data_IF_641863472971
#
_entry.id   IF_641863472971
#
_cell.length_a   1.000
_cell.length_b   1.000
_cell.length_c   1.000
_cell.angle_alpha   90.00
_cell.angle_beta   90.00
_cell.angle_gamma   90.00
#
_symmetry.space_group_name_H-M   'P 1'
#
loop_
_entity.id
_entity.type
_entity.pdbx_description
1 polymer ?
#
# COMPACT_ATOMS: atom_id res chain seq x y z
N UNK A 1 4.58 4.56 1.46
CA UNK A 1 4.16 3.95 2.66
C UNK A 1 3.80 5.04 3.75
N UNK A 2 2.09 4.58 4.07
CA UNK A 2 1.35 5.17 5.13
C UNK A 2 2.58 5.36 6.34
N UNK A 3 2.21 6.41 7.02
CA UNK A 3 3.48 6.68 7.88
C UNK A 3 3.16 6.28 9.41
N UNK A 4 2.66 6.35 9.48
CA UNK A 4 1.78 5.33 10.92
C UNK A 4 1.51 3.78 10.64
N UNK A 5 1.22 3.79 9.27
CA UNK A 5 1.03 2.46 9.10
C UNK A 5 1.70 1.18 9.75
N UNK A 6 1.53 -0.41 9.45
CA UNK A 6 1.71 -1.34 9.89
C UNK A 6 3.16 -1.67 9.40
N UNK A 7 3.79 -0.95 8.26
CA UNK A 7 4.61 -1.27 7.91
C UNK A 7 5.97 -0.51 8.43
N UNK A 8 5.92 0.68 8.75
CA UNK A 8 6.32 1.61 9.55
C UNK A 8 6.71 1.31 11.07
N UNK A 9 5.56 0.30 11.39
CA UNK A 9 5.73 0.12 13.20
C UNK A 9 6.93 -1.20 12.75
N UNK A 10 6.53 -1.91 11.90
CA UNK A 10 7.62 -3.38 11.70
C UNK A 10 8.82 -2.66 11.21
N UNK A 11 9.63 -1.63 10.56
CA UNK A 11 10.50 -1.08 10.70
C UNK A 11 11.29 -0.42 11.84
N UNK A 12 10.36 0.32 12.71
CA UNK A 12 10.78 0.69 14.11
C UNK A 12 11.15 -0.53 14.88
N UNK A 13 10.26 -1.49 15.29
CA UNK A 13 10.27 -2.71 15.83
C UNK A 13 12.04 -3.61 15.88
N UNK A 14 11.60 -3.77 14.30
CA UNK A 14 13.43 -4.24 13.78
C UNK A 14 14.43 -3.67 13.91
N UNK A 15 14.08 -2.28 14.09
CA UNK A 15 15.56 -1.32 14.54
C UNK A 15 16.26 -0.91 13.19
N UNK A 16 15.33 -1.21 12.29
CA UNK A 16 16.01 -0.85 10.49
C UNK A 16 16.37 0.50 10.26
N UNK A 17 15.09 1.59 10.80
CA UNK A 17 15.25 2.87 10.09
C UNK A 17 15.95 3.31 10.56
N UNK A 18 17.01 3.28 11.14
CA UNK A 18 18.78 3.29 11.58
C UNK A 18 19.74 3.05 10.01
N UNK A 19 19.04 2.19 9.39
CA UNK A 19 19.36 2.20 7.45
C UNK A 19 18.62 2.87 6.38
N UNK A 20 17.97 3.30 7.39
CA UNK A 20 17.00 4.07 6.02
C UNK A 20 16.70 5.67 6.39
N UNK A 21 16.75 6.45 5.10
CA UNK A 21 16.38 8.13 4.91
C UNK A 21 14.61 8.00 4.35
N UNK A 22 13.78 8.73 4.92
CA UNK A 22 12.33 8.45 4.49
C UNK A 22 12.34 10.43 4.26
N UNK A 23 11.56 10.43 3.05
CA UNK A 23 10.70 12.12 3.01
C UNK A 23 9.35 11.67 2.88
N UNK A 24 8.64 12.25 3.50
CA UNK A 24 7.23 12.90 3.57
C UNK A 24 7.49 12.87 1.12
N UNK A 25 5.86 12.54 1.34
CA UNK A 25 5.52 12.54 0.04
C UNK A 25 4.49 13.85 -0.43
N UNK A 26 4.74 14.55 -1.29
CA UNK A 26 4.38 16.55 -1.14
C UNK A 26 2.74 16.47 -1.15
N UNK A 27 2.17 15.03 -2.03
CA UNK A 27 0.45 15.42 -2.15
C UNK A 27 -0.11 13.93 -2.44
N UNK A 28 -1.29 13.75 -1.88
CA UNK A 28 -2.65 13.04 -2.35
C UNK A 28 -3.44 13.51 -2.60
N UNK A 29 -4.12 12.82 -3.86
CA UNK A 29 -4.96 13.69 -4.62
C UNK A 29 -5.92 12.00 -4.88
N UNK A 30 -7.35 12.55 -5.32
CA UNK A 30 -8.31 11.74 -5.90
C UNK A 30 -8.84 12.25 -7.21
N UNK A 31 -9.14 11.09 -8.51
CA UNK A 31 -9.40 11.57 -9.82
C UNK A 31 -11.30 11.40 -9.36
N UNK A 32 -11.92 12.58 -10.07
CA UNK A 32 -13.35 12.59 -9.95
C UNK A 32 -13.66 13.45 -11.22
N UNK A 33 -13.95 12.73 -12.40
CA UNK A 33 -14.81 13.82 -13.62
C UNK A 33 -13.89 14.02 -14.23
N UNK A 34 -12.88 13.41 -14.39
CA UNK A 34 -12.01 13.73 -15.53
C UNK A 34 -10.58 14.80 -14.50
N UNK A 35 -10.61 14.65 -13.50
CA UNK A 35 -9.84 16.11 -12.91
C UNK A 35 -9.23 15.18 -11.73
N UNK A 36 -8.07 15.96 -10.60
CA UNK A 36 -7.64 15.19 -9.41
C UNK A 36 -7.53 16.56 -8.51
N UNK A 37 -8.12 16.18 -7.57
CA UNK A 37 -8.28 17.16 -6.66
C UNK A 37 -7.51 16.71 -5.32
N UNK A 38 -7.49 17.23 -4.07
CA UNK A 38 -6.81 17.12 -3.24
C UNK A 38 -7.10 16.07 -2.54
N UNK A 39 -7.11 15.38 -1.98
CA UNK A 39 -7.73 14.57 -0.69
C UNK A 39 -8.13 14.87 0.45
N UNK A 40 -9.41 15.46 0.89
CA UNK A 40 -9.22 16.45 2.11
C UNK A 40 -9.31 15.01 3.52
N UNK A 41 -8.98 15.36 4.52
CA UNK A 41 -8.79 14.17 5.54
C UNK A 41 -8.77 14.68 6.98
N UNK A 42 -8.86 15.92 6.64
CA UNK A 42 -9.73 16.69 8.01
C UNK A 42 -11.03 17.56 7.97
N UNK A 43 -11.62 17.80 8.67
CA UNK A 43 -13.01 18.46 8.99
C UNK A 43 -12.25 19.91 8.14
N UNK A 44 -11.34 20.99 8.65
CA UNK A 44 -11.02 22.02 7.89
C UNK A 44 -10.42 21.85 6.32
N UNK A 45 -10.42 20.80 5.63
CA UNK A 45 -9.60 20.49 4.42
C UNK A 45 -10.94 20.27 3.91
N UNK A 46 -11.97 19.24 4.42
CA UNK A 46 -13.34 18.56 4.08
C UNK A 46 -14.01 20.43 3.50
N UNK A 47 -14.30 21.38 4.81
CA UNK A 47 -14.66 22.50 4.22
C UNK A 47 -13.91 23.37 2.82
N UNK A 48 -12.54 23.39 2.65
CA UNK A 48 -11.89 24.12 1.58
C UNK A 48 -11.81 23.46 0.39
N UNK A 49 -12.17 22.02 0.46
CA UNK A 49 -12.18 20.94 -0.99
C UNK A 49 -12.94 20.89 -2.03
N UNK A 50 -12.48 21.34 -2.84
CA UNK A 50 -13.69 21.22 -4.36
C UNK A 50 -13.98 20.12 -5.08
N UNK A 51 -13.89 19.07 -4.51
CA UNK A 51 -14.84 17.92 -4.43
C UNK A 51 -16.16 17.40 -4.16
N UNK A 52 -16.92 18.45 -3.48
CA UNK A 52 -18.03 18.59 -2.63
C UNK A 52 -18.25 20.17 -2.73
N UNK A 53 -20.30 20.02 -2.81
CA UNK A 53 -21.06 20.97 -2.82
C UNK A 53 -20.93 21.93 -1.47
N UNK A 54 -21.22 22.38 -0.97
CA UNK A 54 -21.73 23.79 0.23
C UNK A 54 -22.39 22.93 1.24
N UNK A 55 -23.19 22.27 1.11
CA UNK A 55 -23.70 21.22 2.13
C UNK A 55 -23.29 19.62 2.44
N UNK A 56 -22.61 19.65 1.18
CA UNK A 56 -22.26 18.34 1.35
C UNK A 56 -20.75 18.83 2.16
N UNK A 57 -20.00 19.29 2.20
CA UNK A 57 -18.93 19.64 2.76
C UNK A 57 -19.02 19.60 4.23
N UNK A 58 -20.89 20.03 4.64
CA UNK A 58 -20.53 20.56 6.16
C UNK A 58 -20.95 19.18 6.53
N UNK A 59 -21.72 18.00 6.14
CA UNK A 59 -22.13 16.58 6.22
C UNK A 59 -20.53 16.02 6.51
N UNK A 60 -19.61 16.02 5.23
CA UNK A 60 -18.59 15.09 5.41
C UNK A 60 -17.46 16.22 7.19
N UNK A 61 -17.61 17.22 7.08
CA UNK A 61 -17.04 17.85 8.45
C UNK A 61 -17.43 17.21 9.55
N UNK A 62 -18.40 16.82 9.55
CA UNK A 62 -19.33 16.14 10.68
C UNK A 62 -19.18 14.83 10.80
N UNK A 63 -18.80 14.25 9.13
CA UNK A 63 -18.12 12.56 9.76
C UNK A 63 -16.60 13.07 10.02
N UNK A 64 -16.10 13.61 9.67
CA UNK A 64 -14.66 13.66 9.92
C UNK A 64 -14.00 14.06 11.03
N UNK A 65 -15.23 14.50 12.22
CA UNK A 65 -15.18 14.93 13.22
C UNK A 65 -15.90 13.50 14.15
N UNK A 66 -16.37 12.92 13.71
CA UNK A 66 -16.64 12.17 14.54
C UNK A 66 -15.70 10.23 14.30
N UNK A 67 -15.32 10.67 13.01
CA UNK A 67 -14.20 9.28 12.62
C UNK A 67 -12.90 9.63 13.52
N UNK A 68 -12.82 10.92 13.93
CA UNK A 68 -11.68 11.55 14.97
C UNK A 68 -11.35 11.38 16.15
N UNK A 69 -12.86 11.49 16.76
CA UNK A 69 -13.23 11.42 18.52
C UNK A 69 -13.72 10.24 18.39
N UNK A 70 -13.65 9.57 17.56
CA UNK A 70 -14.06 7.73 18.17
C UNK A 70 -12.67 7.69 19.24
N UNK A 71 -13.42 6.69 20.35
CA UNK A 71 -12.40 5.91 20.70
C UNK A 71 -12.91 4.63 21.44
N UNK A 72 -12.54 3.20 20.69
CA UNK A 72 -13.29 2.29 21.34
C UNK A 72 -13.73 1.97 22.54
N UNK A 73 -12.49 2.39 23.12
CA UNK A 73 -12.57 2.51 24.65
C UNK A 73 -13.55 3.55 25.80
N UNK A 74 -13.94 4.31 24.59
CA UNK A 74 -15.15 5.42 25.48
C UNK A 74 -16.49 5.28 24.87
N UNK A 75 -17.57 5.14 25.23
CA UNK A 75 -19.18 4.51 24.51
C UNK A 75 -19.07 6.01 24.26
N UNK A 76 -19.20 7.06 25.29
CA UNK A 76 -19.58 8.31 24.49
C UNK A 76 -19.57 9.09 23.68
N UNK A 77 -18.22 8.42 22.60
CA UNK A 77 -17.94 8.86 21.58
C UNK A 77 -18.40 8.14 20.37
N UNK A 78 -19.13 7.18 20.08
CA UNK A 78 -19.60 6.00 19.43
C UNK A 78 -20.74 6.76 18.86
N UNK A 79 -21.49 7.49 19.31
CA UNK A 79 -23.08 8.18 19.13
C UNK A 79 -24.16 7.29 19.29
N UNK A 80 -23.90 6.18 19.83
CA UNK A 80 -24.70 5.42 19.47
C UNK A 80 -24.75 4.21 18.71
N UNK A 81 -23.32 4.01 17.94
CA UNK A 81 -23.39 3.14 17.25
C UNK A 81 -22.66 1.81 17.53
N UNK A 82 -22.70 0.82 17.27
CA UNK A 82 -21.80 -0.64 17.47
C UNK A 82 -21.13 -1.16 16.58
N UNK A 83 -19.60 -0.63 16.33
CA UNK A 83 -19.17 -0.76 15.31
C UNK A 83 -18.59 -1.77 14.77
N UNK A 84 -18.44 -2.61 15.52
CA UNK A 84 -18.48 -4.35 15.93
C UNK A 84 -19.66 -4.70 14.91
N UNK A 85 -20.64 -4.52 14.32
CA UNK A 85 -22.58 -5.05 13.93
C UNK A 85 -22.46 -3.70 12.85
N UNK A 86 -22.39 -2.82 13.07
CA UNK A 86 -23.30 -1.10 11.90
C UNK A 86 -21.61 -1.52 11.26
N UNK A 87 -22.37 -0.86 9.94
CA UNK A 87 -21.66 -1.38 8.05
C UNK A 87 -21.52 -0.14 8.00
N UNK A 88 -19.86 0.54 7.14
CA UNK A 88 -19.95 1.73 6.42
C UNK A 88 -20.95 2.20 6.05
N UNK A 89 -21.80 1.86 5.15
CA UNK A 89 -22.68 1.93 4.65
C UNK A 89 -23.92 2.88 5.72
N UNK A 90 -24.43 2.09 6.74
CA UNK A 90 -24.82 2.99 7.39
C UNK A 90 -24.62 4.55 8.12
N UNK A 91 -23.25 4.16 8.53
CA UNK A 91 -22.43 5.31 9.28
C UNK A 91 -22.39 6.50 7.73
N UNK A 92 -22.42 5.96 6.54
CA UNK A 92 -22.46 6.76 5.52
C UNK A 92 -24.33 7.48 5.49
N UNK A 93 -24.67 6.53 5.73
CA UNK A 93 -26.40 6.87 5.49
C UNK A 93 -26.98 7.97 6.76
N UNK A 94 -26.32 7.77 7.99
CA UNK A 94 -26.19 7.99 9.20
C UNK A 94 -26.04 9.77 8.67
N UNK A 95 -24.67 10.40 8.40
CA UNK A 95 -24.07 11.85 7.88
C UNK A 95 -25.04 11.99 6.71
N UNK A 96 -25.30 11.98 6.03
CA UNK A 96 -26.17 12.08 4.56
C UNK A 96 -25.15 12.06 3.72
N UNK A 97 -23.93 11.37 3.68
CA UNK A 97 -22.90 11.59 1.99
C UNK A 97 -23.56 11.30 0.83
N UNK A 98 -23.10 11.79 -0.14
CA UNK A 98 -23.51 11.60 -1.23
C UNK A 98 -22.14 10.29 -2.14
N UNK A 99 -22.89 9.51 -2.93
CA UNK A 99 -21.66 8.04 -3.75
C UNK A 99 -20.10 8.92 -4.17
N UNK A 100 -20.50 9.93 -4.55
CA UNK A 100 -19.02 10.72 -4.84
C UNK A 100 -18.06 10.70 -3.19
N UNK A 101 -18.28 11.70 -2.28
CA UNK A 101 -18.12 11.25 -0.74
C UNK A 101 -17.69 9.85 -0.67
N UNK A 102 -18.48 9.04 -0.59
CA UNK A 102 -18.52 7.44 0.02
C UNK A 102 -17.16 7.37 -0.83
N UNK A 103 -17.01 7.21 -2.31
CA UNK A 103 -16.30 6.70 -2.89
C UNK A 103 -14.64 7.09 -2.52
N UNK A 104 -14.66 8.72 -2.75
CA UNK A 104 -12.95 9.10 -2.28
C UNK A 104 -12.93 8.76 -0.79
N UNK A 105 -14.14 8.65 0.32
CA UNK A 105 -13.60 8.03 1.39
C UNK A 105 -13.37 7.16 1.56
N UNK A 106 -13.35 5.57 0.94
CA UNK A 106 -13.49 4.32 0.70
C UNK A 106 -11.84 3.91 0.10
N UNK A 107 -12.12 4.94 -0.76
CA UNK A 107 -10.61 4.34 -2.20
C UNK A 107 -9.45 5.33 -1.97
N UNK A 108 -9.78 6.43 -1.31
CA UNK A 108 -8.30 7.66 -1.16
C UNK A 108 -8.29 7.65 0.49
N UNK A 109 -9.17 7.56 1.35
CA UNK A 109 -8.73 7.35 2.44
C UNK A 109 -8.47 6.11 3.33
N UNK A 110 -9.65 5.27 3.38
CA UNK A 110 -9.04 4.09 3.64
C UNK A 110 -8.50 3.15 3.10
N UNK A 111 -8.31 3.46 1.65
CA UNK A 111 -7.34 2.42 0.90
C UNK A 111 -7.80 1.45 0.47
N UNK A 112 -9.91 0.78 0.53
CA UNK A 112 -10.04 0.05 0.15
C UNK A 112 -9.81 -0.41 -1.56
N UNK A 113 -9.39 -1.59 -2.13
CA UNK A 113 -9.74 -1.85 -3.57
C UNK A 113 -10.81 -2.00 -4.05
N UNK A 114 -12.42 -2.18 -3.48
CA UNK A 114 -13.28 -2.65 -4.11
C UNK A 114 -14.36 -2.11 -2.87
N UNK A 115 -15.67 -1.99 -2.91
CA UNK A 115 -16.75 -1.82 -2.39
C UNK A 115 -16.89 -2.59 -1.46
N UNK A 116 -16.91 -3.97 -1.32
CA UNK A 116 -16.92 -5.17 -0.35
C UNK A 116 -17.17 -4.47 1.07
N UNK A 117 -16.32 -3.38 1.44
CA UNK A 117 -16.35 -2.76 3.05
C UNK A 117 -17.36 -2.54 3.29
N UNK A 118 -18.04 -1.76 2.18
CA UNK A 118 -19.44 -1.50 2.45
C UNK A 118 -20.59 -2.27 3.71
N UNK A 119 -20.48 -3.16 3.28
CA UNK A 119 -21.36 -4.21 4.29
C UNK A 119 -20.55 -5.30 4.69
N UNK A 120 -19.71 -4.93 5.76
CA UNK A 120 -18.76 -5.50 6.36
C UNK A 120 -18.87 -4.69 7.94
N UNK A 121 -18.47 -4.87 8.77
CA UNK A 121 -18.55 -4.15 10.51
C UNK A 121 -17.11 -3.29 10.17
N UNK A 122 -17.89 -2.03 10.64
CA UNK A 122 -17.52 -0.50 10.21
C UNK A 122 -15.95 -0.18 10.80
N UNK A 123 -15.59 -1.37 12.39
CA UNK A 123 -14.82 -0.57 12.72
C UNK A 123 -13.23 -0.14 12.40
N UNK A 124 -13.30 -1.21 11.28
CA UNK A 124 -11.77 -1.49 10.78
C UNK A 124 -11.89 -0.35 9.79
N UNK A 125 -12.61 -0.07 9.00
CA UNK A 125 -13.08 1.25 7.73
C UNK A 125 -12.89 2.55 9.05
N UNK A 126 -13.93 2.77 10.12
CA UNK A 126 -13.13 3.97 10.94
C UNK A 126 -11.86 4.09 11.10
N UNK A 127 -11.32 2.59 12.02
CA UNK A 127 -9.74 2.36 11.97
C UNK A 127 -8.60 3.37 11.19
N UNK A 128 -8.79 2.75 9.21
CA UNK A 128 -8.19 3.52 8.29
C UNK A 128 -7.93 4.83 7.92
N UNK A 129 -9.64 5.34 8.19
CA UNK A 129 -9.52 6.44 8.13
C UNK A 129 -9.15 7.71 8.97
N UNK A 130 -9.02 6.85 10.26
CA UNK A 130 -8.53 7.62 11.56
C UNK A 130 -6.90 7.51 10.97
N UNK A 131 -6.16 6.43 10.56
CA UNK A 131 -5.21 6.40 10.32
C UNK A 131 -4.49 7.18 9.78
N UNK A 132 -5.61 7.52 8.37
CA UNK A 132 -4.30 8.31 7.19
C UNK A 132 -4.57 9.88 7.81
N UNK A 133 -5.98 10.47 8.52
CA UNK A 133 -5.61 11.67 9.18
C UNK A 133 -4.51 11.84 10.49
N UNK A 134 -3.85 10.89 11.00
CA UNK A 134 -3.18 10.92 12.06
C UNK A 134 -1.68 10.80 11.31
N UNK A 135 -1.50 9.60 10.15
CA UNK A 135 -0.32 9.94 9.37
C UNK A 135 -0.29 11.01 8.67
N UNK A 136 -1.02 12.33 8.16
CA UNK A 136 -0.85 13.23 7.47
C UNK A 136 -0.61 14.61 8.33
N UNK A 137 -0.94 13.93 9.75
CA UNK A 137 -0.27 14.83 11.02
C UNK A 137 0.99 14.87 11.40
N UNK A 138 1.39 13.42 11.01
CA UNK A 138 2.85 13.58 11.76
C UNK A 138 4.06 13.78 10.88
N UNK A 139 3.97 14.28 9.31
CA UNK A 139 4.82 15.10 9.00
C UNK A 139 4.30 16.13 7.94
N UNK A 140 5.39 17.14 7.81
CA UNK A 140 4.51 18.63 7.21
C UNK A 140 5.03 18.25 5.63
N UNK A 141 4.76 17.34 5.20
CA UNK A 141 4.71 16.97 3.71
C UNK A 141 3.08 16.89 2.78
N UNK A 142 1.94 17.24 3.71
CA UNK A 142 0.65 17.57 2.58
C UNK A 142 -0.09 16.21 2.31
N UNK A 143 0.44 15.86 2.50
CA UNK A 143 0.02 13.78 2.62
C UNK A 143 0.20 13.14 3.60
N UNK A 144 -0.32 11.88 3.99
CA UNK A 144 0.26 10.84 4.96
C UNK A 144 1.53 9.48 4.52
N UNK A 145 1.98 9.58 3.64
CA UNK A 145 3.17 8.74 2.85
C UNK A 145 3.95 9.26 2.69
N UNK A 146 5.21 7.63 3.18
CA UNK A 146 6.63 8.44 3.43
C UNK A 146 7.34 7.83 2.48
N UNK A 147 8.36 8.15 1.73
CA UNK A 147 9.04 7.13 0.46
C UNK A 147 10.40 7.30 0.85
N UNK A 148 11.34 5.95 1.04
CA UNK A 148 12.65 6.19 0.96
C UNK A 148 13.77 6.83 0.19
N UNK A 149 14.41 7.76 0.47
CA UNK A 149 15.34 7.92 -0.62
C UNK A 149 15.89 7.28 -1.01
N UNK A 150 16.32 7.31 -2.16
CA UNK A 150 17.27 6.26 -2.91
C UNK A 150 15.93 5.18 -3.65
N UNK A 151 14.76 4.96 -2.88
CA UNK A 151 14.27 4.23 -3.55
C UNK A 151 13.73 2.88 -2.90
N UNK A 152 12.90 1.96 -3.06
CA UNK A 152 12.40 0.89 -2.14
C UNK A 152 13.45 0.01 -2.80
N UNK A 153 14.08 0.32 -3.28
CA UNK A 153 15.57 -0.69 -2.75
C UNK A 153 16.37 -1.08 -1.73
N UNK A 154 15.87 0.20 -1.03
CA UNK A 154 16.62 0.20 0.17
C UNK A 154 16.02 -0.55 1.03
N UNK A 155 15.15 -0.69 0.96
CA UNK A 155 14.36 -1.67 1.98
C UNK A 155 14.80 -3.31 2.43
N UNK A 156 15.15 -3.94 1.38
CA UNK A 156 15.51 -4.97 1.30
C UNK A 156 17.02 -5.26 1.80
N UNK A 157 17.65 -4.12 1.30
CA UNK A 157 19.09 -3.90 1.59
C UNK A 157 18.96 -3.41 3.23
N UNK A 158 18.15 -3.05 3.54
CA UNK A 158 18.56 -2.62 5.16
C UNK A 158 18.17 -3.78 5.81
N UNK A 159 16.87 -5.00 5.33
CA UNK A 159 16.58 -5.96 6.36
C UNK A 159 17.65 -7.00 6.16
N UNK A 160 18.65 -7.06 4.99
CA UNK A 160 19.92 -7.80 4.46
C UNK A 160 20.62 -7.50 5.38
N UNK A 161 21.30 -6.23 5.53
CA UNK A 161 22.02 -6.02 6.76
C UNK A 161 22.08 -6.16 8.27
N UNK A 162 20.29 -5.99 8.78
CA UNK A 162 19.58 -6.25 9.71
C UNK A 162 19.90 -8.31 10.41
N UNK A 163 19.62 -8.85 9.22
CA UNK A 163 19.88 -10.77 9.05
C UNK A 163 21.44 -10.76 9.37
N UNK A 164 22.16 -9.53 8.33
CA UNK A 164 23.53 -10.23 8.39
C UNK A 164 24.19 -9.92 10.08
N UNK A 165 24.04 -8.91 10.70
CA UNK A 165 23.98 -8.32 12.09
C UNK A 165 23.92 -9.53 12.80
N UNK A 166 22.83 -10.56 12.83
CA UNK A 166 22.33 -11.72 13.76
C UNK A 166 22.66 -12.80 13.15
N UNK A 167 23.85 -12.78 12.39
CA UNK A 167 24.42 -14.14 11.44
C UNK A 167 24.06 -14.53 10.48
N UNK A 168 22.85 -14.26 9.39
CA UNK A 168 22.04 -14.67 8.48
C UNK A 168 23.37 -14.02 7.30
N UNK A 169 23.61 -15.17 6.30
CA UNK A 169 24.24 -14.75 5.08
C UNK A 169 23.49 -14.27 3.59
N UNK A 170 23.86 -13.59 3.15
CA UNK A 170 23.10 -13.38 1.68
C UNK A 170 23.90 -13.83 0.77
N UNK A 171 23.45 -14.67 -0.30
CA UNK A 171 24.03 -15.61 -1.68
C UNK A 171 23.32 -14.61 -2.60
N UNK A 172 23.95 -13.90 -3.60
CA UNK A 172 22.90 -13.28 -4.48
C UNK A 172 23.47 -13.65 -5.83
N UNK A 173 23.02 -13.61 -7.35
CA UNK A 173 23.47 -14.57 -8.65
C UNK A 173 23.89 -16.06 -8.41
N UNK A 174 23.04 -16.88 -7.15
CA UNK A 174 22.79 -18.18 -6.58
C UNK A 174 22.27 -18.76 -7.55
N UNK A 175 22.38 -19.50 -8.77
CA UNK A 175 21.32 -20.24 -9.97
C UNK A 175 21.05 -21.57 -9.52
N UNK A 176 19.72 -22.02 -9.82
CA UNK A 176 19.19 -23.50 -10.01
C UNK A 176 18.35 -23.31 -8.55
N UNK A 177 18.22 -22.74 -7.78
CA UNK A 177 17.71 -22.77 -6.37
C UNK A 177 16.54 -23.64 -6.25
N UNK A 178 16.63 -24.84 -6.13
CA UNK A 178 15.62 -26.10 -6.01
C UNK A 178 15.35 -26.22 -4.55
N UNK A 179 14.02 -26.26 -4.27
CA UNK A 179 13.65 -26.79 -2.63
C UNK A 179 14.00 -28.13 -2.92
N UNK A 180 14.22 -29.16 -2.14
CA UNK A 180 13.87 -30.19 -1.72
C UNK A 180 12.91 -30.81 -0.56
N UNK A 181 12.41 -32.10 -0.99
CA UNK A 181 11.68 -32.64 -0.05
C UNK A 181 11.65 -33.88 -0.06
N UNK A 182 11.46 -34.73 1.41
CA UNK A 182 11.65 -35.82 2.13
C UNK A 182 10.31 -36.71 1.68
N UNK A 183 10.56 -37.62 2.15
CA UNK A 183 9.73 -38.87 1.70
C UNK A 183 8.14 -38.62 1.81
N UNK A 184 7.92 -37.57 3.39
CA UNK A 184 6.83 -37.18 3.72
C UNK A 184 6.62 -36.20 2.67
N UNK A 185 7.11 -35.73 2.13
CA UNK A 185 6.97 -34.42 1.59
C UNK A 185 6.88 -33.21 2.49
N UNK A 186 8.01 -33.16 2.81
CA UNK A 186 7.96 -31.97 4.11
C UNK A 186 9.74 -31.46 3.46
N UNK A 187 10.04 -29.83 3.38
CA UNK A 187 11.25 -29.51 3.18
C UNK A 187 12.20 -30.09 3.53
N UNK A 188 13.12 -30.04 3.41
CA UNK A 188 14.66 -30.95 3.68
C UNK A 188 15.36 -30.33 3.48
N UNK A 189 15.94 -29.15 2.41
CA UNK A 189 16.96 -28.67 2.15
C UNK A 189 16.48 -27.45 0.79
N UNK A 190 17.81 -26.82 0.61
CA UNK A 190 17.64 -26.01 -0.52
C UNK A 190 19.26 -26.31 -1.37
N UNK A 191 19.12 -26.79 -2.61
CA UNK A 191 20.07 -27.24 -3.52
C UNK A 191 20.05 -26.31 -4.74
N UNK A 192 21.59 -26.09 -4.37
CA UNK A 192 21.68 -24.95 -5.73
C UNK A 192 23.45 -25.24 -6.36
N UNK A 193 23.96 -24.96 -7.26
CA UNK A 193 25.69 -25.74 -7.75
C UNK A 193 25.88 -27.17 -6.78
N UNK A 194 25.22 -27.80 -6.91
CA UNK A 194 25.46 -28.95 -6.35
C UNK A 194 25.14 -29.75 -5.11
N UNK A 195 25.21 -28.24 -4.38
CA UNK A 195 25.15 -28.08 -3.05
C UNK A 195 24.37 -28.10 -2.32
N UNK A 196 23.85 -28.36 -1.26
CA UNK A 196 22.72 -28.31 -0.27
C UNK A 196 22.78 -27.75 0.98
N UNK A 197 22.29 -26.72 1.19
CA UNK A 197 21.70 -26.39 2.77
C UNK A 197 20.69 -27.10 3.06
N UNK A 198 20.57 -27.96 4.46
CA UNK A 198 19.38 -28.48 5.08
C UNK A 198 18.60 -27.63 6.19
N UNK A 199 17.41 -27.29 5.81
CA UNK A 199 16.31 -26.66 6.48
C UNK A 199 15.44 -27.87 7.05
N UNK A 200 14.54 -27.27 7.90
CA UNK A 200 13.39 -27.64 8.32
C UNK A 200 12.12 -26.83 7.80
N UNK A 201 12.52 -25.12 7.21
CA UNK A 201 11.20 -24.77 7.25
C UNK A 201 12.14 -23.66 5.61
N UNK A 202 11.37 -23.24 4.81
CA UNK A 202 11.52 -22.23 3.60
C UNK A 202 10.80 -21.42 3.62
N UNK A 203 11.21 -20.43 3.14
CA UNK A 203 10.24 -18.90 3.06
C UNK A 203 10.75 -18.49 2.00
N UNK A 204 9.51 -18.54 0.72
CA UNK A 204 10.00 -18.06 -0.84
C UNK A 204 8.90 -17.00 -1.39
N UNK A 205 9.44 -16.75 -2.45
CA UNK A 205 8.08 -16.19 -3.43
C UNK A 205 7.65 -17.60 -4.05
N UNK A 206 6.58 -16.67 -4.63
CA UNK A 206 5.69 -18.02 -5.84
C UNK A 206 6.95 -18.46 -7.07
N UNK A 207 7.84 -18.09 -7.19
CA UNK A 207 8.49 -18.47 -8.53
C UNK A 207 9.51 -19.58 -8.23
N UNK A 208 9.64 -19.69 -6.90
CA UNK A 208 10.35 -21.23 -6.70
C UNK A 208 9.70 -22.36 -6.46
N UNK A 209 8.42 -22.41 -5.99
CA UNK A 209 7.67 -23.46 -5.94
C UNK A 209 5.98 -22.87 -7.19
N UNK A 210 6.01 -22.97 -7.93
CA UNK A 210 5.34 -22.68 -9.03
C UNK A 210 4.24 -23.63 -8.89
N UNK A 211 4.48 -24.65 -8.35
CA UNK A 211 3.52 -26.33 -8.21
C UNK A 211 2.45 -25.75 -7.17
N UNK A 212 2.90 -24.64 -6.16
CA UNK A 212 2.51 -24.46 -4.63
C UNK A 212 1.38 -23.39 -4.81
N UNK A 213 1.20 -22.83 -5.83
CA UNK A 213 0.82 -21.30 -5.44
C UNK A 213 -0.18 -21.50 -6.88
N UNK A 214 -1.20 -20.96 -6.89
CA UNK A 214 -2.28 -20.54 -8.16
C UNK A 214 -1.91 -19.25 -8.36
N UNK A 215 -2.70 -18.94 -10.09
CA UNK A 215 -2.51 -17.47 -10.48
C UNK A 215 -3.82 -16.77 -9.61
N UNK A 216 -4.45 -15.96 -9.74
CA UNK A 216 -5.38 -14.74 -9.02
C UNK A 216 -5.37 -13.78 -9.82
N UNK A 217 -4.52 -13.06 -10.93
CA UNK A 217 -4.84 -12.34 -11.63
C UNK A 217 -3.81 -11.72 -12.15
N UNK A 218 -3.80 -10.36 -12.85
CA UNK A 218 -2.20 -9.77 -13.39
C UNK A 218 -2.63 -8.65 -13.20
N UNK A 219 -1.38 -8.03 -12.81
CA UNK A 219 -0.51 -6.29 -12.85
C UNK A 219 -0.50 -5.65 -13.83
N UNK A 220 -1.15 -4.28 -14.23
CA UNK A 220 -0.61 -3.77 -15.65
C UNK A 220 0.55 -2.62 -14.87
N UNK A 221 1.24 -2.29 -15.40
CA UNK A 221 2.58 -1.35 -15.08
C UNK A 221 2.55 -0.54 -16.37
N UNK A 222 3.03 0.95 -16.31
CA UNK A 222 3.38 2.12 -17.07
C UNK A 222 4.45 2.40 -16.20
N UNK A 223 5.64 2.75 -16.20
CA UNK A 223 7.16 3.55 -15.76
C UNK A 223 7.10 4.96 -16.70
N UNK A 224 6.38 5.69 -16.03
CA UNK A 224 6.73 6.82 -17.63
C UNK A 224 7.99 7.81 -16.58
N UNK A 225 8.84 8.35 -17.78
CA UNK A 225 9.91 8.88 -17.00
C UNK A 225 9.35 10.84 -17.82
N UNK A 226 8.99 11.56 -17.07
CA UNK A 226 9.23 12.92 -17.14
C UNK A 226 9.68 14.34 -17.50
N UNK A 227 9.77 14.95 -17.70
CA UNK A 227 10.71 16.23 -17.35
C UNK A 227 10.29 17.47 -16.94
N UNK A 228 8.93 17.37 -15.71
CA UNK A 228 7.70 18.49 -15.32
C UNK A 228 7.47 17.84 -14.15
N UNK A 229 6.74 18.40 -12.90
CA UNK A 229 5.73 18.01 -12.33
C UNK A 229 4.11 17.42 -12.93
N UNK A 230 3.42 16.80 -12.33
CA UNK A 230 2.48 16.36 -12.59
C UNK A 230 1.56 18.02 -12.90
N UNK A 231 0.72 17.86 -13.96
CA UNK A 231 -0.42 19.02 -13.93
C UNK A 231 -1.41 19.06 -12.90
N UNK A 232 -1.48 19.91 -12.12
CA UNK A 232 -2.68 20.84 -11.19
C UNK A 232 -2.44 19.69 -9.78
N UNK A 233 -0.75 19.76 -9.69
CA UNK A 233 -0.35 19.08 -8.21
C UNK A 233 0.63 19.95 -7.79
N UNK A 234 0.37 21.50 -8.02
CA UNK A 234 1.13 22.51 -7.36
C UNK A 234 2.60 22.31 -7.14
N UNK A 235 2.77 21.86 -8.44
CA UNK A 235 4.49 21.56 -8.72
C UNK A 235 4.83 20.20 -7.91
N UNK A 236 4.52 19.60 -7.10
CA UNK A 236 4.66 18.60 -6.62
C UNK A 236 5.95 17.94 -6.37
N UNK A 237 7.15 17.57 -6.00
CA UNK A 237 8.34 16.72 -6.27
C UNK A 237 7.84 15.16 -6.30
N UNK A 238 6.56 14.78 -5.53
CA UNK A 238 5.99 13.62 -5.64
C UNK A 238 4.65 13.65 -4.95
N UNK A 239 3.74 12.57 -5.28
CA UNK A 239 2.50 12.36 -5.60
C UNK A 239 2.08 11.17 -5.58
N UNK A 240 0.86 10.90 -5.14
CA UNK A 240 -0.10 9.89 -4.91
C UNK A 240 -0.96 10.45 -5.50
N UNK A 241 -2.07 9.77 -6.69
CA UNK A 241 -3.04 9.72 -7.33
C UNK A 241 -3.70 8.33 -6.99
N UNK A 242 -5.21 8.27 -6.90
CA UNK A 242 -5.93 7.36 -6.52
C UNK A 242 -7.32 7.65 -7.82
N UNK A 243 -7.49 6.72 -8.84
CA UNK A 243 -7.99 6.74 -9.41
C UNK A 243 -9.36 5.63 -9.01
N UNK A 244 -10.44 5.86 -8.48
CA UNK A 244 -11.62 5.17 -8.04
C UNK A 244 -11.97 4.14 -9.42
N UNK A 245 -12.71 2.98 -9.17
CA UNK A 245 -12.64 2.16 -10.42
C UNK A 245 -14.04 2.26 -11.20
N UNK A 246 -14.83 3.36 -10.01
CA UNK A 246 -16.41 3.81 -10.65
C UNK A 246 -15.94 5.15 -11.40
N UNK A 247 -15.15 5.75 -11.32
CA UNK A 247 -15.06 6.79 -11.85
C UNK A 247 -14.40 6.49 -13.52
N UNK A 248 -13.62 5.57 -13.47
CA UNK A 248 -13.11 5.06 -15.00
C UNK A 248 -14.05 3.61 -15.48
N UNK A 249 -15.31 3.32 -15.04
CA UNK A 249 -15.64 2.01 -15.95
C UNK A 249 -15.27 0.85 -15.52
N UNK A 250 -14.41 0.85 -14.39
CA UNK A 250 -13.73 -0.80 -14.27
C UNK A 250 -14.38 -1.12 -12.93
N UNK A 251 -13.44 -2.34 -12.91
CA UNK A 251 -13.97 -3.32 -11.45
C UNK A 251 -12.64 -3.25 -10.62
N UNK A 252 -11.71 -2.37 -10.92
CA UNK A 252 -10.42 -2.26 -10.07
C UNK A 252 -10.05 -0.50 -10.10
N UNK A 253 -9.45 -0.11 -8.87
CA UNK A 253 -8.64 1.14 -9.41
C UNK A 253 -7.78 1.03 -9.73
N UNK A 254 -7.14 2.28 -10.23
CA UNK A 254 -5.67 2.60 -10.58
C UNK A 254 -5.20 3.76 -10.08
N UNK A 255 -3.95 3.38 -9.78
CA UNK A 255 -3.29 3.81 -9.07
C UNK A 255 -2.32 4.80 -9.96
N UNK A 256 -1.30 6.24 -9.58
CA UNK A 256 -0.39 6.87 -9.78
C UNK A 256 0.43 6.95 -9.01
N UNK A 257 1.91 6.64 -8.59
CA UNK A 257 2.97 7.26 -7.76
C UNK A 257 4.01 7.79 -8.81
N UNK A 258 3.90 8.71 -8.12
CA UNK A 258 5.02 10.29 -8.62
C UNK A 258 5.66 10.20 -7.61
N UNK A 259 7.15 9.94 -8.14
CA UNK A 259 8.55 10.69 -7.26
C UNK A 259 9.88 11.41 -8.62
N UNK A 260 10.58 11.88 -7.96
CA UNK A 260 11.62 12.95 -8.56
C UNK A 260 12.90 12.79 -8.10
N UNK A 261 13.84 13.50 -8.19
CA UNK A 261 15.13 13.87 -7.83
C UNK A 261 14.88 14.23 -6.46
N UNK A 262 13.95 14.79 -5.65
CA UNK A 262 13.68 14.70 -4.38
C UNK A 262 13.67 13.66 -3.48
N UNK A 263 13.52 12.72 -4.02
CA UNK A 263 13.68 11.12 -3.75
C UNK A 263 15.42 10.75 -4.17
N UNK A 264 16.18 11.34 -4.64
CA UNK A 264 17.03 10.70 -5.47
C UNK A 264 16.81 9.46 -6.10
N UNK A 265 15.86 9.36 -6.63
CA UNK A 265 15.49 8.26 -7.76
C UNK A 265 15.91 8.21 -9.23
N UNK A 266 15.89 9.95 -9.44
CA UNK A 266 15.87 10.82 -10.50
C UNK A 266 17.01 11.53 -11.13
N UNK A 267 17.75 12.00 -12.06
CA UNK A 267 18.57 12.80 -12.34
C UNK A 267 17.64 14.14 -11.75
N UNK A 268 18.36 15.30 -11.87
CA UNK A 268 17.52 17.09 -11.43
C UNK A 268 16.59 16.87 -12.33
N UNK A 269 15.51 17.45 -12.36
CA UNK A 269 14.29 17.82 -13.71
C UNK A 269 13.63 16.84 -14.03
N UNK A 270 14.00 15.63 -13.44
CA UNK A 270 13.23 14.36 -14.10
C UNK A 270 12.30 13.63 -13.37
N UNK A 271 11.23 13.35 -13.39
CA UNK A 271 10.51 12.80 -12.78
C UNK A 271 9.77 11.05 -13.14
N UNK A 272 9.62 9.99 -12.55
CA UNK A 272 9.15 8.92 -12.86
C UNK A 272 7.89 8.89 -12.14
N UNK A 273 6.91 8.34 -13.10
CA UNK A 273 5.30 7.98 -12.36
C UNK A 273 5.38 6.77 -12.56
N UNK A 274 4.63 5.93 -11.79
CA UNK A 274 3.91 4.89 -11.38
C UNK A 274 2.55 4.36 -12.07
N UNK A 275 2.17 4.28 -13.15
CA UNK A 275 0.49 4.18 -13.51
C UNK A 275 0.38 2.70 -12.90
N UNK A 276 -0.65 2.09 -12.66
CA UNK A 276 -0.64 0.56 -11.99
C UNK A 276 -2.31 0.47 -11.51
N UNK A 277 -2.75 -0.33 -12.27
CA UNK A 277 -3.80 -1.52 -12.13
C UNK A 277 -4.40 -2.72 -12.18
N UNK A 278 -5.53 -3.55 -11.55
CA UNK A 278 -5.15 -4.91 -11.81
C UNK A 278 -5.85 -4.79 -13.49
N UNK A 279 -5.01 -5.66 -13.78
CA UNK A 279 -5.27 -5.89 -15.57
C UNK A 279 -6.96 -7.13 -15.68
N UNK A 280 -7.35 -5.72 -16.24
CA UNK A 280 -8.71 -6.49 -16.55
C UNK A 280 -9.13 -6.93 -18.38
N UNK A 281 -8.20 -6.86 -19.00
CA UNK A 281 -7.83 -7.47 -20.22
C UNK A 281 -6.23 -7.56 -20.39
N UNK A 282 -6.16 -7.82 -21.93
CA UNK A 282 -4.35 -8.19 -22.21
C UNK A 282 -4.12 -7.19 -22.68
N UNK A 283 -4.36 -5.75 -22.61
CA UNK A 283 -4.41 -4.31 -23.68
C UNK A 283 -3.42 -3.58 -22.53
N UNK A 284 -2.29 -3.51 -21.27
CA UNK A 284 -2.34 -2.46 -21.02
C UNK A 284 -1.95 -0.83 -21.06
N UNK A 285 -1.60 -1.09 -22.42
CA UNK A 285 -1.35 0.74 -23.00
C UNK A 285 -3.02 0.78 -22.97
N UNK A 286 -3.94 0.39 -23.46
CA UNK A 286 -5.33 0.63 -23.56
C UNK A 286 -6.19 1.21 -22.24
N UNK A 287 -5.34 0.47 -20.85
CA UNK A 287 -6.05 0.32 -19.73
C UNK A 287 -5.81 1.44 -19.23
N UNK A 288 -4.32 1.54 -19.12
CA UNK A 288 -3.30 2.29 -18.11
C UNK A 288 -3.63 3.85 -18.44
N UNK A 289 -4.19 4.19 -19.52
CA UNK A 289 -4.30 5.71 -20.61
C UNK A 289 -4.98 6.37 -19.62
N UNK A 290 -6.54 6.23 -18.90
CA UNK A 290 -6.69 7.37 -17.76
C UNK A 290 -5.67 8.15 -17.27
N UNK A 291 -4.89 6.96 -16.37
CA UNK A 291 -3.82 7.68 -15.40
C UNK A 291 -2.61 8.21 -16.11
N UNK A 292 -2.02 7.72 -17.27
CA UNK A 292 -0.76 8.48 -18.04
C UNK A 292 -1.60 9.55 -18.82
N UNK A 293 -2.41 9.67 -19.09
CA UNK A 293 -3.06 10.86 -19.82
C UNK A 293 -3.21 12.32 -18.56
N UNK A 294 -3.37 12.27 -17.10
CA UNK A 294 -2.82 12.47 -15.68
C UNK A 294 -1.57 13.17 -16.18
N UNK A 295 -0.56 12.94 -16.86
CA UNK A 295 0.91 13.17 -16.24
C UNK A 295 1.77 14.41 -17.21
N UNK A 296 0.73 14.68 -18.18
CA UNK A 296 1.35 15.84 -19.51
C UNK A 296 2.33 14.78 -20.28
N UNK A 297 3.18 15.74 -21.01
CA UNK A 297 3.92 15.17 -21.88
C UNK A 297 4.80 14.10 -21.28
N UNK A 298 5.30 13.20 -22.30
CA UNK A 298 6.09 12.22 -21.40
C UNK A 298 7.57 11.91 -22.10
N UNK A 299 8.47 11.55 -21.72
CA UNK A 299 10.21 11.69 -22.29
C UNK A 299 9.99 9.99 -22.88
N UNK A 300 9.68 9.20 -21.97
CA UNK A 300 9.66 7.48 -22.28
C UNK A 300 8.35 7.06 -21.69
N UNK A 301 7.86 5.64 -22.23
CA UNK A 301 7.02 5.20 -21.24
C UNK A 301 6.92 3.89 -21.30
N UNK A 302 7.35 2.52 -20.38
CA UNK A 302 7.54 1.40 -20.18
C UNK A 302 6.56 0.51 -19.90
N UNK A 303 5.83 -0.42 -20.81
CA UNK A 303 4.99 -1.39 -20.30
C UNK A 303 5.51 -2.49 -19.56
N UNK A 304 5.18 -2.56 -18.18
CA UNK A 304 5.06 -3.75 -17.97
C UNK A 304 3.84 -4.73 -17.26
N UNK A 305 3.90 -5.70 -17.46
CA UNK A 305 2.68 -7.45 -17.06
C UNK A 305 3.35 -7.98 -16.18
N UNK A 306 2.92 -8.42 -15.02
CA UNK A 306 3.42 -9.60 -14.52
C UNK A 306 2.31 -10.06 -13.72
N UNK A 307 2.11 -11.76 -14.00
CA UNK A 307 0.78 -12.26 -13.23
C UNK A 307 1.24 -12.49 -11.46
N UNK A 308 -0.03 -12.67 -10.74
CA UNK A 308 0.05 -12.60 -9.47
C UNK A 308 -0.45 -13.83 -8.86
N UNK A 309 -0.17 -14.26 -7.94
CA UNK A 309 0.27 -15.41 -7.17
C UNK A 309 -0.52 -15.20 -5.95
N UNK A 310 -1.03 -17.10 -5.34
CA UNK A 310 -1.20 -16.68 -4.11
C UNK A 310 -0.76 -18.40 -3.47
N UNK A 311 -0.63 -18.68 -2.39
CA UNK A 311 -0.52 -20.15 -1.83
C UNK A 311 -1.66 -21.02 -1.89
N UNK A 312 -1.08 -21.78 -2.39
CA UNK A 312 -2.55 -23.57 -2.18
C UNK A 312 -1.97 -24.30 -1.30
N UNK A 313 -0.84 -24.66 -0.62
CA UNK A 313 -0.16 -25.48 0.18
C UNK A 313 -0.63 -25.14 1.46
N UNK A 314 -0.32 -26.29 1.93
CA UNK A 314 -0.83 -26.20 3.50
C UNK A 314 0.48 -26.60 4.22
N UNK A 315 1.37 -25.04 4.84
CA UNK A 315 1.99 -24.86 5.64
C UNK A 315 2.62 -26.28 6.61
N UNK A 316 1.62 -26.47 6.82
CA UNK A 316 1.30 -27.58 8.34
C UNK A 316 2.09 -28.54 7.50
N UNK A 317 1.91 -28.65 6.60
CA UNK A 317 2.08 -30.65 6.30
C UNK A 317 3.69 -30.54 5.15
N UNK A 318 3.92 -29.23 4.29
CA UNK A 318 5.09 -29.38 3.65
C UNK A 318 6.56 -28.26 4.62
N UNK A 319 5.98 -27.55 5.15
CA UNK A 319 6.90 -26.31 5.99
C UNK A 319 7.01 -25.47 5.27
N UNK A 320 6.66 -25.25 3.87
CA UNK A 320 6.74 -23.95 2.92
C UNK A 320 5.62 -23.04 2.98
N UNK A 321 6.43 -21.97 3.19
CA UNK A 321 5.86 -20.69 3.62
C UNK A 321 5.88 -19.72 2.67
N UNK A 322 4.72 -19.66 1.49
CA UNK A 322 5.36 -18.94 -0.06
C UNK A 322 4.53 -17.33 0.24
N UNK A 323 5.45 -16.02 0.02
CA UNK A 323 4.23 -15.09 -0.34
C UNK A 323 3.50 -14.95 -1.35
N UNK A 324 2.49 -13.70 -1.16
CA UNK A 324 1.75 -13.52 -2.23
C UNK A 324 2.70 -12.22 -3.45
N UNK A 325 2.04 -12.21 -4.21
CA UNK A 325 3.00 -11.47 -5.71
C UNK A 325 2.11 -9.97 -5.06
N UNK A 326 3.33 -8.91 -5.02
CA UNK A 326 2.38 -7.71 -4.88
C UNK A 326 1.38 -7.55 -5.69
N UNK A 327 0.31 -7.07 -5.27
CA UNK A 327 -1.08 -6.29 -5.93
C UNK A 327 -0.44 -5.04 -6.51
N UNK A 328 -1.45 -4.58 -7.12
CA UNK A 328 -1.58 -3.16 -7.73
C UNK A 328 -2.04 -1.62 -7.46
N UNK A 329 -1.52 -1.78 -5.99
CA UNK A 329 -1.48 -1.11 -4.98
C UNK A 329 0.00 -0.23 -4.66
N UNK A 330 -0.31 1.06 -4.87
CA UNK A 330 1.37 1.80 -4.58
C UNK A 330 1.30 2.38 -2.88
N UNK A 331 1.10 1.41 -2.43
CA UNK A 331 1.38 1.59 -1.11
C UNK A 331 1.51 -0.19 -0.19
N UNK A 332 2.14 -0.42 0.73
CA UNK A 332 2.19 -1.68 1.16
C UNK A 332 1.15 -2.31 2.15
N UNK A 333 0.03 -2.28 2.52
CA UNK A 333 -0.79 -2.44 3.77
C UNK A 333 -1.19 -3.87 3.08
N UNK A 334 -1.45 -4.47 1.71
CA UNK A 334 -1.14 -5.72 2.05
C UNK A 334 0.31 -6.77 2.05
N UNK A 335 0.96 -6.20 1.52
CA UNK A 335 2.08 -6.47 1.91
C UNK A 335 2.62 -6.88 3.34
N UNK A 336 2.72 -6.12 4.33
CA UNK A 336 2.63 -5.96 4.98
C UNK A 336 1.93 -7.18 6.14
N UNK A 337 0.59 -7.18 6.06
CA UNK A 337 -0.46 -8.11 6.14
C UNK A 337 0.29 -9.41 6.06
N UNK A 338 0.77 -9.11 4.68
CA UNK A 338 1.36 -11.32 4.02
C UNK A 338 2.71 -11.18 4.93
N UNK A 339 3.51 -10.47 5.50
CA UNK A 339 3.96 -10.77 6.22
C UNK A 339 3.81 -11.03 7.62
N UNK A 340 3.06 -10.30 8.00
CA UNK A 340 3.03 -10.64 9.56
C UNK A 340 2.13 -11.90 9.38
N UNK A 341 1.38 -11.97 8.29
CA UNK A 341 0.66 -13.90 9.02
C UNK A 341 1.49 -14.95 8.13
N UNK A 342 2.69 -14.39 7.83
CA UNK A 342 3.75 -15.19 7.75
C UNK A 342 4.33 -15.55 8.96
N UNK A 343 4.81 -14.56 9.25
CA UNK A 343 5.42 -14.38 10.77
C UNK A 343 5.16 -15.36 11.93
N UNK A 344 3.60 -15.06 11.74
CA UNK A 344 2.63 -15.84 12.70
C UNK A 344 2.52 -17.24 12.42
N UNK A 345 2.33 -17.86 11.15
CA UNK A 345 2.22 -19.24 10.82
C UNK A 345 3.25 -19.89 11.36
N UNK A 346 4.94 -19.08 10.94
CA UNK A 346 6.57 -19.73 11.04
C UNK A 346 6.32 -19.76 12.80
N UNK A 347 6.29 -19.13 13.77
CA UNK A 347 6.77 -18.98 14.60
C UNK A 347 5.38 -19.08 15.53
N UNK A 348 4.40 -19.16 15.25
CA UNK A 348 3.28 -19.28 16.60
C UNK A 348 2.78 -18.24 17.43
N UNK A 349 3.69 -17.15 16.83
CA UNK A 349 3.51 -15.78 17.82
C UNK A 349 3.12 -15.09 17.34
N UNK A 350 2.16 -13.57 17.33
CA UNK A 350 1.78 -12.29 17.05
C UNK A 350 2.81 -11.42 17.32
N UNK A 351 2.75 -10.91 16.23
CA UNK A 351 4.34 -9.79 16.39
C UNK A 351 3.25 -8.77 17.05
N UNK A 352 4.13 -8.17 18.37
CA UNK A 352 3.51 -6.80 19.11
C UNK A 352 4.14 -5.28 18.44
N UNK A 353 3.49 -4.96 18.15
CA UNK A 353 3.66 -3.62 16.87
C UNK A 353 3.30 -2.55 18.00
N UNK A 354 3.15 -2.62 19.19
CA UNK A 354 3.66 -1.42 19.94
C UNK A 354 4.62 -0.85 20.10
N UNK A 355 4.79 0.25 19.12
CA UNK A 355 6.32 1.29 19.29
C UNK A 355 6.08 2.70 19.40
N UNK A 356 6.78 3.09 20.03
CA UNK A 356 7.18 4.56 19.53
C UNK A 356 7.60 5.31 18.34
N UNK A 357 6.09 6.01 18.09
CA UNK A 357 6.57 6.13 15.76
C UNK A 357 7.26 7.35 16.11
N UNK A 358 7.99 8.51 17.41
CA UNK A 358 9.25 9.30 17.04
C UNK A 358 10.02 8.93 16.54
N UNK A 359 10.47 7.13 17.16
CA UNK A 359 12.12 6.36 15.87
C UNK A 359 12.03 6.48 14.31
N UNK A 360 11.15 6.97 14.05
CA UNK A 360 11.49 7.33 12.18
C UNK A 360 10.82 8.97 12.03
N UNK A 361 12.15 8.66 11.75
CA UNK A 361 11.91 10.64 11.00
C UNK A 361 12.16 10.39 9.84
N UNK A 362 11.81 11.41 9.20
CA UNK A 362 11.67 11.93 7.69
C UNK A 362 12.35 13.26 8.05
N UNK A 363 13.51 13.26 6.61
CA UNK A 363 14.19 14.04 6.60
C UNK A 363 13.23 15.12 5.15
N UNK A 364 13.51 16.59 6.20
CA UNK A 364 12.88 18.10 5.68
C UNK A 364 12.96 17.78 4.32
#
# INVERSE_FOLDING_TARGET
MMANGALVRVLIHTDVTKYLMFKAVDGSYVFNKGKIHKVPATDVEALKSPLMGLFEKRRARKFFIYVQDYNESDPKTHEGLDLTRVTPREIFAKYGLDENTVDFIGHALALYRDDAYLDQPALEFVKRVKLYAESLARFQGGSPYIYPLYGLGELPQAFARLSAVYGGTYMLSKPECKVEFDEEGKVCGVTSDGETARTKKVVCDPSYLLNKVRKVGKVARAICIMSHPIPNTSDSQSVQIILPQKQLGRKSDMYVFCCSYSHNVAPKGKFIAFVSAEAETDKPQEELQPGISLLGPLDEVIFDTYDRYEPVNEPSLDNCYISRSYDATTHFETTVQDVLAMYTAITGKELDLSVDLAAASAAD
#
